data_IF_748383024874
#
_entry.id   IF_748383024874
#
_cell.length_a   1.000
_cell.length_b   1.000
_cell.length_c   1.000
_cell.angle_alpha   90.00
_cell.angle_beta   90.00
_cell.angle_gamma   90.00
#
_symmetry.space_group_name_H-M   'P 1'
#
loop_
_entity.id
_entity.type
_entity.pdbx_description
1 polymer ?
#
# COMPACT_ATOMS: atom_id res chain seq x y z
N UNK A 1 3.21 7.00 4.95
CA UNK A 1 2.93 7.86 4.11
C UNK A 1 3.73 8.83 4.13
N UNK A 2 4.25 9.87 5.68
CA UNK A 2 4.97 10.64 5.58
C UNK A 2 6.62 10.57 4.84
N UNK A 3 7.15 9.30 5.34
CA UNK A 3 8.69 8.89 4.37
C UNK A 3 8.27 8.83 3.14
N UNK A 4 7.11 8.14 2.50
CA UNK A 4 6.61 8.33 0.99
C UNK A 4 6.67 9.36 0.37
N UNK A 5 6.36 10.37 1.08
CA UNK A 5 6.15 12.32 0.76
C UNK A 5 7.66 12.75 0.99
N UNK A 6 8.34 12.08 2.13
CA UNK A 6 9.45 12.75 2.05
C UNK A 6 10.80 12.28 0.80
N UNK A 7 10.35 10.79 0.56
CA UNK A 7 11.21 10.26 -0.63
C UNK A 7 11.29 11.10 -1.84
N UNK A 8 9.97 11.22 -2.60
CA UNK A 8 9.51 12.18 -3.44
C UNK A 8 10.15 13.25 -3.56
N UNK A 9 9.96 14.28 -2.48
CA UNK A 9 10.16 15.78 -2.22
C UNK A 9 11.95 15.30 -2.42
N UNK A 10 12.63 14.89 -1.61
CA UNK A 10 14.20 14.66 -1.73
C UNK A 10 14.24 14.75 -3.31
N UNK A 11 13.57 13.56 -3.87
CA UNK A 11 14.05 13.36 -5.37
C UNK A 11 13.69 14.48 -6.08
N UNK A 12 12.88 15.41 -6.39
CA UNK A 12 12.51 16.72 -6.95
C UNK A 12 13.59 17.86 -6.13
N UNK A 13 14.58 17.42 -5.41
CA UNK A 13 15.56 18.46 -4.91
C UNK A 13 15.22 19.24 -3.56
N UNK A 14 14.13 19.18 -2.96
CA UNK A 14 13.79 19.50 -1.77
C UNK A 14 14.51 19.50 -0.70
N UNK A 15 14.64 20.56 0.23
CA UNK A 15 15.12 20.49 1.55
C UNK A 15 13.89 19.84 2.54
N UNK A 16 14.04 18.94 2.76
CA UNK A 16 13.11 17.47 4.01
C UNK A 16 13.99 17.65 4.92
N UNK A 17 12.77 17.45 6.27
CA UNK A 17 13.13 17.43 7.58
C UNK A 17 11.85 16.63 7.73
N UNK A 18 11.67 15.21 8.71
CA UNK A 18 10.80 14.31 9.18
C UNK A 18 10.74 14.25 10.58
N UNK A 19 10.01 14.45 11.26
CA UNK A 19 9.80 14.38 12.30
C UNK A 19 8.82 13.06 12.93
N UNK A 20 9.91 12.68 13.77
CA UNK A 20 8.57 11.36 14.11
C UNK A 20 9.39 11.10 15.68
N UNK A 21 8.58 9.88 15.89
CA UNK A 21 8.53 9.73 17.58
C UNK A 21 9.11 8.28 17.45
N UNK A 22 9.99 7.78 16.61
CA UNK A 22 10.03 6.58 16.77
C UNK A 22 8.98 5.07 16.23
N UNK A 23 8.14 6.24 15.77
CA UNK A 23 6.65 5.03 15.16
C UNK A 23 6.00 4.23 16.20
N UNK A 24 6.34 5.02 17.35
CA UNK A 24 4.94 4.99 18.44
C UNK A 24 3.99 4.58 18.23
N UNK A 25 3.15 5.27 17.64
CA UNK A 25 1.61 5.24 17.37
C UNK A 25 1.73 4.59 15.15
N UNK A 26 2.40 4.32 14.72
CA UNK A 26 2.04 4.62 13.37
C UNK A 26 1.17 3.29 13.65
N UNK A 27 0.16 3.34 12.18
CA UNK A 27 -0.73 2.31 12.17
C UNK A 27 0.26 1.20 11.27
N UNK A 28 1.27 1.62 10.47
CA UNK A 28 2.17 1.11 9.49
C UNK A 28 2.80 0.04 9.94
N UNK A 29 2.90 0.44 11.51
CA UNK A 29 3.96 -0.95 11.88
C UNK A 29 3.22 -2.24 12.29
N UNK A 30 1.71 -2.11 12.81
CA UNK A 30 1.42 -3.53 12.90
C UNK A 30 0.46 -3.90 11.19
N UNK A 31 0.78 -3.17 10.56
CA UNK A 31 0.37 -3.72 9.07
C UNK A 31 0.83 -4.50 8.87
N UNK A 32 -0.05 -5.94 7.67
CA UNK A 32 0.26 -6.74 7.35
C UNK A 32 0.99 -6.33 5.75
N UNK A 33 0.80 -4.99 5.63
CA UNK A 33 1.65 -4.78 3.49
C UNK A 33 0.52 -5.23 2.85
N UNK A 34 -0.32 -5.88 2.83
CA UNK A 34 -1.23 -6.30 1.78
C UNK A 34 -1.73 -5.23 0.85
N UNK A 35 -1.11 -5.70 -0.17
CA UNK A 35 -2.05 -4.89 -1.37
C UNK A 35 -3.38 -5.70 -2.44
N UNK A 36 -4.66 -5.12 -2.38
CA UNK A 36 -5.61 -5.22 -3.07
C UNK A 36 -6.49 -4.06 -3.70
N UNK A 37 -6.53 -4.11 -5.17
CA UNK A 37 -7.03 -2.84 -5.61
C UNK A 37 -8.64 -3.42 -5.78
N UNK A 38 -9.59 -4.24 -4.98
CA UNK A 38 -10.71 -4.25 -5.54
C UNK A 38 -10.92 -4.83 -3.81
N UNK A 39 -10.99 -3.65 -3.01
CA UNK A 39 -10.88 -4.21 -1.86
C UNK A 39 -12.61 -4.23 -1.59
N UNK A 40 -12.84 -5.18 -0.67
CA UNK A 40 -14.48 -4.94 0.01
C UNK A 40 -15.20 -5.84 -0.95
N UNK A 41 -16.72 -6.27 -0.01
CA UNK A 41 -17.39 -7.24 -0.23
C UNK A 41 -17.93 -7.40 -2.70
N UNK A 42 -18.11 -6.23 -2.58
CA UNK A 42 -18.68 -5.67 -3.94
C UNK A 42 -17.17 -5.58 -5.48
N UNK A 43 -16.25 -5.77 -4.80
CA UNK A 43 -15.02 -5.65 -5.68
C UNK A 43 -15.22 -4.59 -6.03
N UNK A 44 -15.37 -3.73 -6.05
CA UNK A 44 -15.43 -1.87 -6.42
C UNK A 44 -14.32 -1.68 -7.13
N UNK A 45 -13.74 -0.91 -8.03
CA UNK A 45 -12.31 -0.55 -8.77
C UNK A 45 -12.81 0.78 -8.89
N UNK A 46 -12.12 1.65 -7.93
CA UNK A 46 -12.01 3.03 -8.18
C UNK A 46 -11.57 3.55 -9.68
N UNK A 47 -11.81 4.86 -10.14
CA UNK A 47 -11.06 5.04 -11.44
C UNK A 47 -9.79 5.28 -11.16
N UNK A 48 -9.03 5.97 -10.64
CA UNK A 48 -7.49 6.06 -10.47
C UNK A 48 -7.07 4.53 -10.07
N UNK A 49 -7.87 3.50 -9.70
CA UNK A 49 -6.76 2.36 -8.94
C UNK A 49 -5.23 2.16 -10.13
N UNK A 50 -5.46 1.88 -11.41
CA UNK A 50 -4.85 1.57 -12.44
C UNK A 50 -3.59 2.95 -12.12
N UNK A 51 -3.52 4.18 -12.07
CA UNK A 51 -2.83 5.07 -11.94
C UNK A 51 -2.04 5.04 -10.28
N UNK A 52 -2.45 4.65 -9.02
CA UNK A 52 -2.30 4.14 -8.16
C UNK A 52 -1.50 2.85 -8.21
N UNK A 53 -1.18 1.63 -9.10
CA UNK A 53 -1.17 0.51 -9.23
C UNK A 53 0.23 0.61 -10.27
N UNK A 54 0.35 1.79 -10.94
CA UNK A 54 1.88 1.61 -11.82
C UNK A 54 2.58 2.75 -10.99
N UNK A 55 2.00 3.76 -10.18
CA UNK A 55 2.97 4.52 -9.43
C UNK A 55 3.27 3.63 -8.30
N UNK A 56 2.49 2.74 -7.83
CA UNK A 56 3.50 1.75 -6.75
C UNK A 56 4.24 1.31 -6.77
N UNK A 57 4.32 0.54 -8.43
CA UNK A 57 5.33 -0.12 -9.01
C UNK A 57 6.28 0.70 -9.77
N UNK A 58 6.18 1.31 -9.79
CA UNK A 58 7.65 2.13 -10.15
C UNK A 58 8.27 2.79 -9.08
N UNK A 59 7.49 3.56 -7.66
CA UNK A 59 8.64 3.49 -6.40
C UNK A 59 8.64 2.97 -6.02
N UNK A 60 7.90 1.53 -5.61
CA UNK A 60 8.79 -0.08 -4.97
C UNK A 60 10.24 -0.45 -5.82
N UNK A 61 10.35 -0.37 -7.35
CA UNK A 61 10.95 -0.39 -8.31
C UNK A 61 12.20 0.48 -8.21
N UNK A 62 12.06 1.59 -7.51
CA UNK A 62 13.45 2.73 -7.53
C UNK A 62 13.81 2.27 -5.74
N UNK A 63 13.19 2.45 -4.91
CA UNK A 63 13.26 1.62 -3.63
C UNK A 63 14.26 0.35 -3.97
N UNK A 64 14.13 -0.39 -4.42
CA UNK A 64 14.95 -1.78 -5.25
C UNK A 64 16.21 -1.50 -5.28
N UNK A 65 15.92 -0.87 -6.42
CA UNK A 65 17.42 -0.15 -6.29
C UNK A 65 17.99 0.82 -5.66
N UNK A 66 17.54 1.38 -5.22
CA UNK A 66 18.01 2.20 -4.22
C UNK A 66 18.98 1.56 -2.62
N UNK A 67 18.17 0.52 -2.45
CA UNK A 67 18.13 -0.14 -1.13
C UNK A 67 19.13 -1.86 -1.61
N UNK A 68 19.15 -2.21 -2.60
CA UNK A 68 19.73 -3.42 -3.71
C UNK A 68 18.72 -4.84 -2.62
N UNK A 69 17.49 -4.38 -2.52
CA UNK A 69 16.78 -5.15 -1.96
C UNK A 69 15.36 -5.17 -2.36
N UNK A 70 14.53 -6.29 -2.47
CA UNK A 70 13.09 -6.05 -3.18
C UNK A 70 12.25 -5.58 -1.65
N UNK A 71 11.20 -4.96 -1.89
CA UNK A 71 9.93 -4.86 -0.83
C UNK A 71 8.74 -4.93 -1.20
N UNK A 72 8.41 -5.00 -2.26
CA UNK A 72 6.80 -5.29 -3.09
C UNK A 72 6.72 -7.01 -3.22
N UNK A 73 6.41 -7.77 -3.42
CA UNK A 73 6.43 -8.97 -3.70
C UNK A 73 4.94 -9.19 -4.01
N UNK A 74 4.52 -8.66 -5.89
CA UNK A 74 3.00 -9.24 -6.06
C UNK A 74 3.34 -11.00 -6.14
N UNK A 75 2.20 -11.42 -5.92
CA UNK A 75 1.45 -12.38 -5.49
C UNK A 75 -0.11 -12.47 -6.02
N UNK A 76 -0.81 -13.13 -7.19
CA UNK A 76 -2.06 -13.19 -7.20
C UNK A 76 -2.89 -13.92 -6.11
N UNK A 77 -3.94 -13.17 -5.71
CA UNK A 77 -4.62 -13.67 -4.58
C UNK A 77 -5.96 -14.70 -4.92
N UNK A 78 -6.16 -15.55 -4.48
CA UNK A 78 -7.36 -16.70 -4.32
C UNK A 78 -8.44 -15.85 -3.57
N UNK A 79 -9.55 -15.53 -4.06
CA UNK A 79 -10.39 -14.74 -3.13
C UNK A 79 -12.00 -15.69 -3.09
N UNK A 80 -11.99 -16.44 -1.84
CA UNK A 80 -13.10 -17.07 -2.02
C UNK A 80 -14.78 -16.18 -1.94
N UNK A 81 -15.23 -16.64 -2.83
CA UNK A 81 -17.14 -16.00 -2.58
C UNK A 81 -17.85 -16.22 -1.37
N UNK A 82 -18.14 -16.01 -0.75
CA UNK A 82 -19.01 -15.60 0.52
C UNK A 82 -20.42 -16.00 0.02
N UNK A 83 -20.68 -15.44 -0.88
CA UNK A 83 -22.13 -15.80 -1.00
C UNK A 83 -22.55 -15.82 -2.81
N UNK A 84 -23.47 -16.48 -2.86
CA UNK A 84 -23.98 -15.81 -4.30
C UNK A 84 -24.12 -14.68 -4.88
N UNK A 85 -23.92 -13.97 -3.77
CA UNK A 85 -24.48 -12.26 -4.17
C UNK A 85 -22.98 -11.84 -4.42
N UNK A 86 -21.90 -12.71 -4.27
CA UNK A 86 -20.80 -12.16 -4.98
C UNK A 86 -20.19 -12.42 -5.72
N UNK A 87 -20.81 -14.00 -6.16
CA UNK A 87 -20.44 -14.50 -7.27
C UNK A 87 -21.44 -12.91 -8.57
N UNK A 88 -22.48 -12.83 -8.14
CA UNK A 88 -23.14 -12.04 -8.81
C UNK A 88 -22.33 -10.85 -9.35
N UNK A 89 -21.97 -10.16 -8.01
CA UNK A 89 -21.12 -9.05 -8.07
C UNK A 89 -19.35 -8.88 -8.99
N UNK A 90 -18.93 -10.43 -9.28
CA UNK A 90 -17.75 -10.37 -9.76
C UNK A 90 -17.97 -10.74 -11.40
N UNK A 91 -19.38 -11.35 -11.46
CA UNK A 91 -19.99 -11.65 -12.76
C UNK A 91 -19.94 -10.08 -13.20
N UNK A 92 -20.75 -9.09 -12.40
CA UNK A 92 -21.04 -7.80 -12.50
C UNK A 92 -19.45 -6.54 -13.03
N UNK A 93 -18.49 -7.20 -12.22
CA UNK A 93 -17.85 -6.61 -12.15
C UNK A 93 -16.49 -6.87 -13.76
N UNK A 94 -16.48 -8.17 -14.31
CA UNK A 94 -15.84 -8.94 -15.29
C UNK A 94 -16.38 -8.16 -16.55
N UNK A 95 -17.79 -7.47 -16.47
CA UNK A 95 -17.92 -6.44 -17.56
C UNK A 95 -17.41 -5.03 -17.79
N UNK A 96 -17.23 -4.85 -16.62
CA UNK A 96 -15.86 -3.65 -16.90
C UNK A 96 -14.67 -4.03 -17.78
N UNK A 97 -14.21 -3.16 -18.48
CA UNK A 97 -12.89 -3.55 -19.08
C UNK A 97 -12.05 -3.78 -18.00
N UNK A 98 -11.45 -2.45 -17.36
CA UNK A 98 -10.89 -2.21 -16.57
C UNK A 98 -10.58 -2.95 -14.94
N UNK A 99 -11.64 -3.20 -14.86
CA UNK A 99 -11.59 -4.74 -13.58
C UNK A 99 -11.71 -5.84 -13.87
N UNK A 100 -11.95 -6.50 -15.31
CA UNK A 100 -12.15 -7.61 -15.73
C UNK A 100 -10.40 -7.78 -15.96
N UNK A 101 -8.98 -6.45 -16.25
CA UNK A 101 -7.91 -6.82 -16.17
C UNK A 101 -7.37 -7.59 -14.99
N UNK A 102 -8.42 -7.08 -14.03
CA UNK A 102 -7.61 -7.32 -12.29
C UNK A 102 -8.34 -8.55 -11.80
N UNK A 103 -9.42 -10.02 -13.09
CA UNK A 103 -10.11 -10.71 -12.22
C UNK A 103 -10.18 -11.68 -13.64
N UNK A 104 -9.95 -12.96 -12.91
CA UNK A 104 -9.82 -14.21 -13.79
C UNK A 104 -11.54 -14.23 -13.67
N UNK A 105 -11.95 -15.74 -14.27
CA UNK A 105 -13.30 -16.30 -14.50
C UNK A 105 -13.48 -16.97 -12.93
N UNK A 106 -14.52 -17.21 -12.77
CA UNK A 106 -14.77 -17.78 -11.31
C UNK A 106 -14.50 -19.38 -11.46
N UNK A 107 -14.59 -19.64 -10.33
CA UNK A 107 -13.40 -21.30 -9.75
C UNK A 107 -14.55 -21.60 -9.35
N UNK A 108 -15.48 -22.94 -9.96
CA UNK A 108 -16.38 -23.15 -9.11
C UNK A 108 -15.69 -24.38 -8.03
N UNK A 109 -16.28 -24.35 -7.23
CA UNK A 109 -15.88 -25.38 -5.81
C UNK A 109 -15.08 -26.93 -6.32
N UNK A 110 -15.61 -27.29 -7.23
CA UNK A 110 -14.65 -28.71 -8.00
C UNK A 110 -13.64 -28.36 -8.18
N UNK A 111 -12.80 -26.91 -8.67
CA UNK A 111 -11.95 -26.59 -9.32
C UNK A 111 -10.87 -26.04 -8.64
N UNK A 112 -11.25 -25.50 -7.28
CA UNK A 112 -9.72 -25.19 -6.38
C UNK A 112 -8.46 -26.03 -6.47
N UNK A 113 -7.78 -25.19 -6.40
CA UNK A 113 -6.25 -25.18 -6.46
C UNK A 113 -5.66 -25.57 -5.28
N UNK A 114 -6.56 -26.03 -4.39
CA UNK A 114 -6.02 -26.01 -2.81
C UNK A 114 -7.63 -26.98 -1.70
N UNK A 115 -7.59 -27.59 -1.01
CA UNK A 115 -8.58 -28.15 -0.21
C UNK A 115 -9.18 -27.16 0.52
N UNK A 116 -9.80 -26.24 -0.06
CA UNK A 116 -10.48 -25.30 0.95
C UNK A 116 -11.71 -25.64 1.02
N UNK A 117 -12.86 -25.29 1.84
CA UNK A 117 -14.35 -25.28 1.91
C UNK A 117 -14.75 -23.58 1.13
N UNK A 118 -14.46 -23.85 0.04
CA UNK A 118 -15.69 -22.57 -0.48
C UNK A 118 -16.70 -23.24 -1.53
N UNK A 119 -17.55 -23.16 -0.87
CA UNK A 119 -19.06 -23.52 -1.35
C UNK A 119 -19.76 -22.68 -2.32
N UNK A 120 -19.19 -21.46 -2.38
CA UNK A 120 -19.50 -20.67 -3.68
C UNK A 120 -18.70 -20.66 -4.81
N UNK A 121 -17.16 -21.20 -4.75
CA UNK A 121 -16.43 -21.32 -5.28
C UNK A 121 -15.43 -20.00 -5.20
N UNK A 122 -14.65 -19.64 -5.65
CA UNK A 122 -13.28 -18.70 -5.69
C UNK A 122 -13.26 -17.59 -7.05
N UNK A 123 -12.29 -16.66 -7.03
CA UNK A 123 -11.19 -16.27 -8.24
C UNK A 123 -10.35 -15.83 -7.89
N UNK A 124 -9.23 -15.81 -8.94
CA UNK A 124 -8.31 -14.63 -8.54
C UNK A 124 -7.87 -13.87 -9.04
N UNK A 125 -7.37 -12.65 -8.25
CA UNK A 125 -7.54 -11.61 -8.20
C UNK A 125 -6.19 -11.29 -8.79
N UNK A 126 -5.74 -10.21 -9.68
CA UNK A 126 -4.48 -9.89 -10.11
C UNK A 126 -4.26 -8.71 -9.53
N UNK A 127 -2.60 -8.46 -9.76
CA UNK A 127 -1.84 -7.24 -9.30
C UNK A 127 -2.39 -6.88 -7.95
N UNK A 128 -2.35 -8.10 -7.12
CA UNK A 128 -2.33 -7.98 -5.71
C UNK A 128 -0.91 -8.55 -5.22
N UNK A 129 -0.80 -8.25 -4.09
CA UNK A 129 0.46 -8.85 -3.45
C UNK A 129 1.10 -8.26 -1.67
N UNK A 130 2.03 -8.46 -1.19
CA UNK A 130 2.14 -7.26 0.11
C UNK A 130 3.63 -6.39 -0.45
N UNK A 131 3.79 -6.09 1.01
CA UNK A 131 4.77 -5.30 0.87
C UNK A 131 5.59 -5.71 2.59
N UNK A 132 6.81 -6.00 2.31
CA UNK A 132 7.45 -5.70 3.58
C UNK A 132 7.99 -4.20 4.10
N UNK A 133 6.74 -3.99 5.17
CA UNK A 133 6.74 -2.63 5.74
C UNK A 133 7.46 -2.76 7.22
N UNK A 134 7.78 -3.99 7.36
CA UNK A 134 9.14 -3.95 8.65
C UNK A 134 10.67 -3.69 8.01
N UNK A 135 10.78 -4.34 6.87
CA UNK A 135 11.42 -3.72 6.30
C UNK A 135 11.97 -2.38 5.26
N UNK A 136 10.77 -2.04 4.82
CA UNK A 136 10.85 -1.09 4.08
C UNK A 136 11.11 -0.12 5.41
N UNK A 137 10.43 0.46 5.96
CA UNK A 137 10.67 0.90 7.57
C UNK A 137 11.66 1.49 7.97
N UNK A 138 12.36 0.77 8.43
CA UNK A 138 13.77 -0.03 8.87
C UNK A 138 14.91 1.19 7.44
N UNK A 139 14.75 0.11 6.42
CA UNK A 139 15.82 0.97 5.36
C UNK A 139 15.56 2.30 5.13
N UNK A 140 14.02 2.89 4.92
CA UNK A 140 14.13 4.59 4.98
C UNK A 140 14.31 4.87 5.75
N UNK A 141 13.79 5.00 7.23
CA UNK A 141 14.09 5.26 8.52
C UNK A 141 16.13 5.77 8.61
N UNK A 142 16.63 4.60 8.11
CA UNK A 142 17.86 4.47 8.32
C UNK A 142 18.80 5.73 7.16
N UNK A 143 18.07 5.94 6.26
CA UNK A 143 18.73 6.46 4.83
C UNK A 143 18.30 7.68 5.24
N UNK A 144 16.82 8.13 5.91
CA UNK A 144 16.58 9.37 6.09
C UNK A 144 17.48 10.07 7.66
N UNK A 145 17.47 9.17 7.94
CA UNK A 145 19.03 9.45 9.00
C UNK A 145 20.21 9.87 8.71
N UNK A 146 20.49 9.07 7.68
CA UNK A 146 21.99 8.89 6.98
C UNK A 146 21.91 9.92 6.13
N UNK A 147 20.84 10.87 5.95
CA UNK A 147 21.04 12.18 5.41
C UNK A 147 20.73 13.29 6.08
N UNK A 148 20.35 13.40 7.58
CA UNK A 148 20.36 14.23 8.41
C UNK A 148 19.21 14.57 8.25
N UNK A 149 17.94 13.39 8.08
CA UNK A 149 16.50 14.60 7.34
C UNK A 149 15.67 13.52 8.56
N UNK A 150 16.39 13.36 9.38
CA UNK A 150 15.06 12.39 10.72
C UNK A 150 15.34 13.25 11.75
N UNK A 151 14.16 14.26 12.35
CA UNK A 151 14.04 14.23 13.90
C UNK A 151 13.67 13.57 14.85
N UNK A 152 13.91 12.87 15.65
CA UNK A 152 13.34 12.06 16.63
C UNK A 152 12.73 12.39 17.62
N UNK A 153 11.99 13.24 17.34
CA UNK A 153 10.76 14.17 18.24
C UNK A 153 9.24 13.72 18.65
N UNK A 154 8.82 13.72 19.58
CA UNK A 154 7.41 13.51 19.96
C UNK A 154 6.78 15.43 19.32
N UNK A 155 5.76 15.40 18.54
CA UNK A 155 5.44 16.54 18.30
C UNK A 155 3.59 16.41 18.93
N UNK A 156 3.41 17.39 19.77
CA UNK A 156 2.14 17.78 20.08
C UNK A 156 1.45 19.03 19.32
N UNK A 157 0.29 18.15 18.32
CA UNK A 157 -0.20 19.02 17.25
C UNK A 157 -0.52 20.69 17.54
N UNK A 158 -1.33 20.45 19.17
CA UNK A 158 -1.86 21.82 19.63
C UNK A 158 -0.34 22.77 19.63
N UNK A 159 0.88 22.33 19.76
CA UNK A 159 2.08 23.16 19.59
C UNK A 159 2.37 23.08 18.19
N UNK A 160 1.88 23.18 17.15
CA UNK A 160 2.17 23.67 15.82
C UNK A 160 1.58 24.93 15.72
N UNK A 161 2.45 25.97 15.46
CA UNK A 161 1.75 27.55 15.02
C UNK A 161 2.43 27.58 13.54
N UNK A 162 1.42 27.16 12.83
CA UNK A 162 1.85 27.98 11.23
C UNK A 162 1.95 30.06 11.24
N UNK A 163 2.61 30.32 10.88
CA UNK A 163 2.95 31.55 10.52
C UNK A 163 2.91 31.79 8.62
N UNK A 164 2.84 33.06 8.52
CA UNK A 164 2.70 33.15 7.01
C UNK A 164 4.00 32.66 5.97
N UNK A 165 4.96 32.54 6.88
CA UNK A 165 6.39 32.12 6.33
C UNK A 165 7.15 30.87 6.78
N UNK A 166 6.63 30.35 7.92
CA UNK A 166 6.90 29.62 8.92
C UNK A 166 6.41 28.25 9.73
N UNK A 167 6.88 27.18 10.48
CA UNK A 167 5.61 26.41 10.85
C UNK A 167 6.83 26.30 12.08
N UNK A 168 6.37 26.74 13.49
CA UNK A 168 7.01 26.90 14.72
C UNK A 168 6.25 25.58 15.83
N UNK A 169 7.28 24.81 16.05
CA UNK A 169 7.17 23.39 16.66
C UNK A 169 7.94 23.69 18.09
N UNK A 170 7.16 23.29 19.01
CA UNK A 170 8.67 23.83 20.32
C UNK A 170 9.41 22.36 20.13
N UNK A 171 10.75 22.78 20.40
CA UNK A 171 11.68 21.79 20.34
C UNK A 171 12.37 21.73 18.75
N UNK A 172 11.97 22.42 17.58
CA UNK A 172 12.40 22.71 16.14
C UNK A 172 12.32 24.14 15.65
#
# INVERSE_FOLDING_TARGET
>A
AGTALAWHLMQAGERVCVVDDGHRTASSVVAAGLLNPLAGLRFNRRPDTTDCLDAADRWYAALAGQFGRDFHHPMPMLRLFRSEEQRRFHARRRRDPASRALLDEALPPEHLPEPIAAPFGAFVQHRTGYVDLPGLLEALRAWLDGQGALAGLAVDPSAIRPTDDRVEVAGL
#
